data_IF_459437135545
#
_entry.id   IF_459437135545
#
_cell.length_a   1.000
_cell.length_b   1.000
_cell.length_c   1.000
_cell.angle_alpha   90.00
_cell.angle_beta   90.00
_cell.angle_gamma   90.00
#
_symmetry.space_group_name_H-M   'P 1'
#
loop_
_entity.id
_entity.type
_entity.pdbx_description
1 polymer ?
#
# COMPACT_ATOMS: atom_id res chain seq x y z
N UNK A 1 13.76 -5.55 23.55
CA UNK A 1 13.28 -6.76 21.97
C UNK A 1 14.42 -6.27 21.17
N UNK A 2 15.14 -7.40 20.69
CA UNK A 2 16.58 -7.03 20.24
C UNK A 2 15.79 -6.89 18.74
N UNK A 3 16.21 -5.53 17.54
CA UNK A 3 16.56 -5.45 15.98
C UNK A 3 16.21 -7.14 15.65
N UNK A 4 17.36 -8.13 16.00
CA UNK A 4 17.08 -9.10 15.29
C UNK A 4 15.83 -9.97 15.01
N UNK A 5 15.06 -9.86 15.78
CA UNK A 5 13.82 -10.31 16.00
C UNK A 5 12.78 -9.58 14.91
N UNK A 6 12.89 -8.38 14.57
CA UNK A 6 12.76 -7.64 13.75
C UNK A 6 12.96 -7.85 12.35
N UNK A 7 14.09 -8.09 11.86
CA UNK A 7 14.65 -8.45 11.32
C UNK A 7 14.08 -9.73 10.25
N UNK A 8 14.21 -10.73 11.07
CA UNK A 8 13.73 -12.15 11.01
C UNK A 8 12.20 -12.22 10.51
N UNK A 9 11.27 -11.11 11.30
CA UNK A 9 10.30 -11.06 10.67
C UNK A 9 9.54 -10.22 9.40
N UNK A 10 10.83 -9.18 9.58
CA UNK A 10 10.58 -8.75 7.68
C UNK A 10 11.23 -9.32 6.51
N UNK A 11 11.97 -10.34 6.89
CA UNK A 11 12.89 -11.07 5.80
C UNK A 11 11.38 -12.17 5.82
N UNK A 12 10.85 -12.51 6.62
CA UNK A 12 10.03 -14.12 6.45
C UNK A 12 8.05 -13.07 5.43
N UNK A 13 8.39 -12.06 5.63
CA UNK A 13 7.32 -11.46 4.97
C UNK A 13 7.55 -11.10 3.63
N UNK A 14 8.93 -10.85 3.74
CA UNK A 14 9.19 -10.28 1.91
C UNK A 14 9.41 -11.82 1.42
N UNK A 15 9.81 -12.96 1.88
CA UNK A 15 9.87 -14.10 1.20
C UNK A 15 8.43 -14.63 0.83
N UNK A 16 7.30 -14.52 1.40
CA UNK A 16 6.35 -14.44 1.44
C UNK A 16 5.91 -13.73 -0.11
N UNK A 17 5.71 -12.46 0.24
CA UNK A 17 5.32 -11.33 -0.73
C UNK A 17 6.01 -11.68 -2.26
N UNK A 18 7.29 -12.55 -2.15
CA UNK A 18 7.97 -12.85 -3.52
C UNK A 18 7.30 -14.00 -3.92
N UNK A 19 6.84 -14.87 -2.81
CA UNK A 19 6.60 -15.93 -3.31
C UNK A 19 4.61 -16.06 -3.82
N UNK A 20 4.22 -14.72 -4.15
CA UNK A 20 2.79 -14.13 -4.48
C UNK A 20 3.32 -13.57 -5.86
N UNK A 21 4.42 -13.31 -5.98
CA UNK A 21 4.56 -12.35 -7.13
C UNK A 21 4.05 -13.14 -8.53
N UNK A 22 3.40 -12.64 -9.16
CA UNK A 22 2.61 -13.49 -10.48
C UNK A 22 1.65 -14.23 -10.17
N UNK A 23 0.85 -14.17 -8.89
CA UNK A 23 0.05 -15.22 -8.82
C UNK A 23 -1.09 -14.20 -9.11
N UNK A 24 -2.08 -15.10 -9.80
CA UNK A 24 -3.89 -14.40 -9.57
C UNK A 24 -4.59 -14.20 -8.30
N UNK A 25 -3.58 -13.50 -7.48
CA UNK A 25 -4.72 -13.52 -6.35
C UNK A 25 -5.91 -12.52 -6.12
N UNK A 26 -7.31 -13.32 -5.62
CA UNK A 26 -8.61 -12.95 -5.43
C UNK A 26 -8.54 -12.00 -4.55
N UNK A 27 -9.44 -11.25 -3.86
CA UNK A 27 -9.64 -10.00 -2.74
C UNK A 27 -9.58 -10.67 -2.21
N UNK A 28 -10.37 -12.03 -1.86
CA UNK A 28 -10.10 -12.42 -0.30
C UNK A 28 -8.68 -12.87 -0.21
N UNK A 29 -7.63 -13.31 -0.61
CA UNK A 29 -6.51 -13.54 -0.85
C UNK A 29 -5.77 -12.52 -0.16
N UNK A 30 -5.77 -11.60 -0.98
CA UNK A 30 -4.92 -9.94 -0.59
C UNK A 30 -5.44 -9.53 0.85
N UNK A 31 -6.79 -9.60 1.33
CA UNK A 31 -7.56 -9.41 2.42
C UNK A 31 -7.01 -10.06 3.54
N UNK A 32 -6.32 -11.76 3.14
CA UNK A 32 -6.07 -12.36 4.10
C UNK A 32 -4.50 -12.17 4.67
N UNK A 33 -3.65 -12.03 3.01
CA UNK A 33 -2.17 -11.48 3.29
C UNK A 33 -2.12 -9.91 4.04
N UNK A 34 -3.17 -9.14 3.96
CA UNK A 34 -3.03 -8.07 4.39
C UNK A 34 -3.15 -8.11 6.29
N UNK A 35 -4.23 -8.61 6.69
CA UNK A 35 -4.60 -9.28 7.82
C UNK A 35 -3.22 -9.99 8.65
N UNK A 36 -2.51 -10.86 7.62
CA UNK A 36 -1.47 -11.25 8.29
C UNK A 36 -0.21 -10.02 8.77
N UNK A 37 -0.14 -9.06 7.69
CA UNK A 37 0.73 -8.35 7.30
C UNK A 37 0.63 -6.99 8.91
N UNK A 38 -0.54 -6.77 9.10
CA UNK A 38 -1.22 -6.11 9.87
C UNK A 38 -0.67 -6.84 11.44
N UNK A 39 -0.87 -8.27 11.75
CA UNK A 39 -0.67 -8.56 12.91
C UNK A 39 0.51 -8.79 13.44
N UNK A 40 1.99 -8.70 12.13
CA UNK A 40 3.22 -8.87 12.23
C UNK A 40 3.49 -7.15 13.17
N UNK A 41 3.02 -6.15 12.82
CA UNK A 41 3.14 -4.41 12.94
C UNK A 41 4.20 -4.13 12.39
N UNK A 42 4.27 -2.85 12.82
CA UNK A 42 5.95 -1.98 12.51
C UNK A 42 6.68 -2.19 11.28
N UNK A 43 6.99 -3.92 11.88
CA UNK A 43 8.37 -3.99 10.96
C UNK A 43 7.83 -4.55 9.84
N UNK A 44 6.74 -4.74 9.23
CA UNK A 44 6.27 -4.62 7.78
C UNK A 44 6.17 -3.59 6.83
N UNK A 45 6.19 -2.27 7.71
CA UNK A 45 6.37 -0.97 7.03
C UNK A 45 6.89 -0.83 5.88
N UNK A 46 8.80 -1.20 6.60
CA UNK A 46 9.50 -0.66 5.73
C UNK A 46 9.13 -2.00 4.29
N UNK A 47 8.92 -3.39 4.30
CA UNK A 47 8.93 -4.13 3.36
C UNK A 47 7.77 -3.65 2.69
N UNK A 48 6.62 -3.36 2.72
CA UNK A 48 5.69 -3.21 1.86
C UNK A 48 6.15 -1.80 1.55
N UNK A 49 6.75 -1.14 1.52
CA UNK A 49 7.70 0.23 1.08
C UNK A 49 8.27 -0.52 -0.24
N UNK A 50 8.87 -1.38 0.22
CA UNK A 50 10.02 -2.02 -0.59
C UNK A 50 9.66 -2.48 -2.00
N UNK A 51 7.91 -3.04 -1.90
CA UNK A 51 7.28 -3.91 -2.60
C UNK A 51 6.75 -2.62 -3.90
N UNK A 52 6.92 -1.45 -3.78
CA UNK A 52 6.53 -0.61 -4.89
C UNK A 52 6.72 -0.38 -5.50
N UNK A 53 9.02 -0.68 -5.43
CA UNK A 53 10.04 -0.38 -6.52
C UNK A 53 9.92 -1.99 -7.41
N UNK A 54 8.74 -2.87 -7.02
CA UNK A 54 8.55 -4.16 -7.88
C UNK A 54 7.84 -4.10 -8.98
N UNK A 55 7.65 -3.36 -9.44
CA UNK A 55 5.99 -2.56 -10.35
C UNK A 55 5.44 -4.45 -10.92
N UNK A 56 5.02 -5.02 -9.48
CA UNK A 56 4.35 -6.13 -9.77
C UNK A 56 2.37 -5.31 -9.24
N UNK A 57 1.85 -5.26 -9.90
CA UNK A 57 0.45 -5.46 -9.79
C UNK A 57 0.18 -6.11 -8.34
N UNK A 58 0.33 -7.45 -8.42
CA UNK A 58 -0.14 -8.10 -7.18
C UNK A 58 0.26 -8.32 -6.04
N UNK A 59 1.58 -7.29 -5.67
CA UNK A 59 2.76 -6.96 -4.65
C UNK A 59 2.28 -5.58 -4.24
N UNK A 60 1.70 -4.75 -4.88
CA UNK A 60 1.25 -3.38 -4.53
C UNK A 60 -0.15 -3.46 -4.70
N UNK A 61 -0.97 -4.29 -4.98
CA UNK A 61 -2.56 -3.96 -4.19
C UNK A 61 -2.54 -4.93 -2.91
N UNK A 62 -1.59 -5.67 -2.54
CA UNK A 62 -1.44 -6.12 -1.16
C UNK A 62 -0.81 -5.11 -0.20
N UNK A 63 0.53 -4.16 -0.79
CA UNK A 63 1.08 -3.69 -0.21
C UNK A 63 0.16 -2.26 0.26
N UNK A 64 -0.80 -1.83 -0.77
CA UNK A 64 -1.39 -0.74 -0.66
C UNK A 64 -2.41 -0.79 0.29
N UNK A 65 -3.39 -2.38 -0.08
CA UNK A 65 -4.50 -2.70 1.09
C UNK A 65 -3.89 -2.69 2.10
N UNK A 66 -3.04 -3.07 2.61
CA UNK A 66 -2.15 -3.16 4.19
C UNK A 66 -1.60 -1.66 4.60
N UNK A 67 -1.28 -0.47 3.92
CA UNK A 67 -0.95 0.30 4.45
C UNK A 67 -2.01 1.17 4.65
N UNK A 68 -3.44 1.59 3.18
CA UNK A 68 -4.74 1.65 4.02
C UNK A 68 -5.19 1.01 4.98
N UNK A 69 -5.32 -0.41 5.68
CA UNK A 69 -5.87 -0.92 6.79
C UNK A 69 -5.21 -0.03 7.88
N UNK A 70 -3.48 0.12 7.78
CA UNK A 70 -2.99 0.67 8.79
C UNK A 70 -3.39 2.03 8.94
N UNK A 71 -3.20 2.41 11.09
CA UNK A 71 -3.52 3.09 11.60
C UNK A 71 -2.66 3.87 12.00
N UNK A 72 -1.32 3.21 13.04
CA UNK A 72 0.08 4.10 13.28
C UNK A 72 1.04 2.73 13.49
N UNK A 73 2.10 3.47 13.42
CA UNK A 73 3.02 4.74 12.76
C UNK A 73 2.38 4.66 11.12
N UNK A 74 2.39 5.60 10.59
CA UNK A 74 2.03 6.30 9.11
C UNK A 74 3.19 6.54 8.47
N UNK A 75 3.63 5.70 7.49
CA UNK A 75 4.97 6.14 6.99
C UNK A 75 4.51 6.79 5.56
N UNK A 76 4.14 8.39 5.86
CA UNK A 76 3.95 9.48 5.00
C UNK A 76 5.18 9.90 4.29
N UNK A 77 6.16 10.06 5.16
CA UNK A 77 7.67 10.40 4.72
C UNK A 77 8.10 9.72 3.11
N UNK A 78 8.39 7.87 3.69
CA UNK A 78 8.64 7.51 2.71
C UNK A 78 8.09 6.89 1.42
N UNK A 79 6.59 7.25 1.63
CA UNK A 79 5.57 7.32 0.89
C UNK A 79 5.67 8.18 -0.34
N UNK A 80 6.46 9.39 0.12
CA UNK A 80 6.24 11.09 -0.29
C UNK A 80 7.52 10.82 -1.30
N UNK A 81 8.70 10.20 -0.46
CA UNK A 81 9.98 9.94 -1.07
C UNK A 81 9.67 8.84 -2.48
N UNK A 82 8.66 7.77 -2.71
CA UNK A 82 8.91 6.73 -3.40
C UNK A 82 7.80 7.45 -4.95
N UNK A 83 7.42 8.34 -4.18
CA UNK A 83 6.48 9.46 -5.06
C UNK A 83 7.24 10.22 -6.19
N UNK A 84 8.57 10.58 -5.46
CA UNK A 84 9.99 11.31 -6.30
C UNK A 84 10.50 9.96 -7.01
N UNK A 85 10.63 9.11 -6.63
CA UNK A 85 11.31 8.14 -7.36
C UNK A 85 10.87 8.23 -8.80
N UNK A 86 12.20 7.71 -9.50
CA UNK A 86 11.71 7.65 -11.05
C UNK A 86 11.65 6.32 -11.45
N UNK A 87 12.24 5.02 -10.63
CA UNK A 87 12.11 3.77 -10.76
C UNK A 87 10.54 3.40 -10.25
N UNK A 88 9.98 4.27 -9.70
CA UNK A 88 8.56 4.13 -8.75
C UNK A 88 7.54 4.17 -10.19
N UNK A 89 6.84 3.21 -11.14
CA UNK A 89 5.91 3.09 -12.31
C UNK A 89 4.36 4.09 -11.61
N UNK A 90 4.05 4.91 -12.31
CA UNK A 90 3.08 5.68 -12.28
C UNK A 90 1.73 4.87 -12.03
N UNK A 91 1.21 3.66 -11.68
CA UNK A 91 0.56 2.80 -11.06
C UNK A 91 0.70 2.45 -9.68
N UNK A 92 2.21 2.14 -9.40
CA UNK A 92 2.60 2.70 -7.80
C UNK A 92 2.40 3.76 -7.10
N UNK A 93 2.41 4.68 -7.99
CA UNK A 93 2.57 6.26 -7.68
C UNK A 93 1.19 6.23 -7.48
N UNK A 94 0.30 5.83 -8.59
CA UNK A 94 -0.91 6.47 -8.34
C UNK A 94 -2.42 5.91 -6.57
N UNK A 95 -1.52 4.34 -6.57
CA UNK A 95 -2.16 3.83 -5.33
C UNK A 95 -0.95 4.76 -4.41
N UNK A 96 -0.18 4.76 -4.48
CA UNK A 96 0.93 5.62 -2.99
C UNK A 96 -0.11 7.25 -2.72
N UNK A 97 -0.79 7.71 -3.35
CA UNK A 97 -1.52 8.73 -3.44
C UNK A 97 -3.09 8.57 -3.07
N UNK A 98 -3.59 7.41 -3.45
CA UNK A 98 -4.78 6.85 -2.13
C UNK A 98 -4.79 6.58 -0.75
N UNK A 99 -3.29 5.73 -0.54
CA UNK A 99 -2.70 5.73 1.09
C UNK A 99 -3.06 6.76 1.53
N UNK A 100 -2.04 7.54 1.27
CA UNK A 100 -1.89 9.43 1.47
C UNK A 100 -3.33 10.03 1.56
N UNK A 101 -4.48 10.13 1.03
CA UNK A 101 -5.59 10.59 1.04
C UNK A 101 -6.30 10.02 2.08
N UNK A 102 -6.14 8.50 2.35
CA UNK A 102 -6.65 7.30 3.27
C UNK A 102 -5.90 8.37 4.64
N UNK A 103 -4.81 8.23 4.84
CA UNK A 103 -4.33 9.29 6.01
C UNK A 103 -4.75 10.82 5.98
N UNK A 104 -5.33 11.21 5.33
CA UNK A 104 -5.93 12.60 5.47
C UNK A 104 -5.01 13.72 4.93
N UNK A 105 -3.96 13.29 3.80
CA UNK A 105 -2.93 14.09 3.18
C UNK A 105 -4.27 14.62 2.21
N UNK A 106 -3.94 16.02 1.55
CA UNK A 106 -4.83 16.50 0.83
C UNK A 106 -3.43 16.29 -0.52
N UNK A 107 -3.75 15.32 -1.35
CA UNK A 107 -2.92 15.27 -2.54
C UNK A 107 -3.63 15.70 -3.74
N UNK A 108 -4.17 16.58 -3.39
CA UNK A 108 -5.24 17.35 -5.05
C UNK A 108 -4.14 18.70 -5.13
N UNK A 109 -3.11 18.65 -4.57
CA UNK A 109 -2.03 20.10 -4.53
C UNK A 109 -1.27 19.32 -5.39
N UNK A 110 -0.94 18.12 -6.50
CA UNK A 110 -0.12 17.79 -7.43
C UNK A 110 1.05 18.83 -8.00
N UNK A 111 0.62 20.03 -7.97
CA UNK A 111 2.07 20.76 -8.01
C UNK A 111 2.75 20.66 -6.80
N UNK A 112 2.59 20.49 -5.43
CA UNK A 112 2.89 20.83 -4.45
C UNK A 112 3.79 18.97 -4.49
N UNK A 113 3.68 18.45 -4.55
CA UNK A 113 4.82 16.96 -4.80
C UNK A 113 5.79 16.97 -6.15
N UNK A 114 5.06 17.69 -7.19
CA UNK A 114 6.44 18.24 -8.11
C UNK A 114 6.31 17.07 -9.27
N UNK A 115 5.46 16.20 -9.21
CA UNK A 115 5.39 14.71 -9.82
C UNK A 115 4.47 15.33 -11.05
N UNK A 116 5.16 15.37 -12.29
CA UNK A 116 4.19 15.15 -13.16
C UNK A 116 3.71 13.68 -13.92
N UNK A 117 3.16 13.42 -12.98
CA UNK A 117 2.70 12.31 -13.32
C UNK A 117 1.07 12.27 -14.17
N UNK A 118 0.49 11.75 -15.53
CA UNK A 118 -0.17 12.28 -15.98
C UNK A 118 -1.16 11.19 -15.62
N UNK A 119 -2.26 11.76 -14.21
CA UNK A 119 -3.03 10.73 -14.02
C UNK A 119 -4.11 10.60 -14.75
N UNK A 120 -4.07 10.82 -16.14
CA UNK A 120 -5.43 11.09 -16.73
C UNK A 120 -6.13 9.48 -17.33
N UNK A 121 -5.34 8.47 -16.82
CA UNK A 121 -5.45 7.05 -17.04
C UNK A 121 -5.98 6.34 -15.88
N UNK A 122 -5.76 6.39 -14.60
CA UNK A 122 -5.91 5.57 -13.49
C UNK A 122 -7.11 6.36 -13.15
N UNK A 123 -8.36 5.84 -13.83
CA UNK A 123 -9.87 5.81 -13.44
C UNK A 123 -9.91 4.59 -12.16
N UNK A 124 -9.46 4.82 -11.06
CA UNK A 124 -9.42 3.49 -10.56
C UNK A 124 -10.72 3.58 -10.16
N UNK A 125 -11.62 2.59 -10.46
CA UNK A 125 -13.29 1.95 -10.16
C UNK A 125 -13.46 2.32 -8.80
N UNK A 126 -13.76 3.44 -8.00
CA UNK A 126 -14.30 3.39 -7.00
C UNK A 126 -15.49 2.14 -6.51
N UNK A 127 -14.75 1.16 -6.12
CA UNK A 127 -15.85 0.13 -5.55
C UNK A 127 -16.14 0.87 -3.87
N UNK A 128 -16.99 1.19 -3.79
CA UNK A 128 -17.91 2.32 -3.31
C UNK A 128 -18.19 1.08 -2.16
N UNK A 129 -17.70 0.55 -1.20
CA UNK A 129 -18.05 -0.30 -0.09
C UNK A 129 -19.24 0.42 0.52
N UNK A 130 -20.47 -0.05 -0.05
CA UNK A 130 -21.72 -0.28 0.39
C UNK A 130 -22.06 -0.54 1.95
N UNK A 131 -21.16 0.21 2.83
CA UNK A 131 -21.61 -0.17 3.71
C UNK A 131 -22.42 1.22 4.71
N UNK A 132 -23.61 0.78 3.97
CA UNK A 132 -24.65 1.44 4.85
C UNK A 132 -25.95 0.39 5.35
N UNK A 133 -25.84 0.30 6.40
CA UNK A 133 -26.30 -0.04 7.56
C UNK A 133 -27.66 0.32 7.95
N UNK A 134 -28.51 0.45 8.12
CA UNK A 134 -29.64 0.89 9.04
C UNK A 134 -31.00 0.30 8.18
N UNK A 135 -31.85 -0.79 8.64
CA UNK A 135 -32.66 -0.58 9.75
C UNK A 135 -33.04 0.41 10.36
N UNK A 136 -34.22 0.93 10.13
CA UNK A 136 -35.44 1.14 10.69
C UNK A 136 -36.50 1.77 10.41
N UNK A 137 -37.56 1.27 10.42
CA UNK A 137 -38.95 1.33 9.98
C UNK A 137 -40.54 0.38 9.26
#
# INVERSE_FOLDING_TARGET
MGEPERELRAEAIRGRLESLRGRDLRDAEVDAEVRQLLAVGEAAIPVLLEQFTQEDETLLAVATQALKAWGEPRPVEPLIALLRDPAVGDLAKALILTVLEKYGLDVNDTELLGLGIDLEEYRVGSLGNGDEGARDG
#
